data_IF_973852045164
#
_entry.id   IF_973852045164
#
_cell.length_a   1.000
_cell.length_b   1.000
_cell.length_c   1.000
_cell.angle_alpha   90.00
_cell.angle_beta   90.00
_cell.angle_gamma   90.00
#
_symmetry.space_group_name_H-M   'P 1'
#
loop_
_entity.id
_entity.type
_entity.pdbx_description
1 polymer ?
#
# COMPACT_ATOMS: atom_id res chain seq x y z
N UNK A 1 12.48 11.33 -60.26
CA UNK A 1 11.85 11.88 -59.42
C UNK A 1 11.32 11.00 -58.31
N UNK A 2 11.71 11.04 -56.82
CA UNK A 2 10.96 10.02 -55.71
C UNK A 2 10.21 11.30 -55.02
N UNK A 3 9.06 10.90 -54.86
CA UNK A 3 8.35 11.56 -53.50
C UNK A 3 8.90 11.26 -52.40
N UNK A 4 8.94 11.82 -51.24
CA UNK A 4 9.36 11.30 -49.77
C UNK A 4 8.13 11.01 -49.75
N UNK A 5 8.02 9.92 -48.84
CA UNK A 5 7.15 9.20 -48.37
C UNK A 5 6.77 10.09 -46.77
N UNK A 6 5.72 10.85 -46.60
CA UNK A 6 4.89 11.20 -45.78
C UNK A 6 4.57 10.02 -44.59
N UNK A 7 5.43 10.56 -43.36
CA UNK A 7 5.25 9.99 -42.34
C UNK A 7 3.96 10.20 -41.48
N UNK A 8 2.74 9.16 -41.51
CA UNK A 8 1.78 9.76 -40.83
C UNK A 8 1.49 10.07 -39.48
N UNK A 9 1.48 11.11 -38.86
CA UNK A 9 1.52 11.67 -37.60
C UNK A 9 0.14 10.55 -36.97
N UNK A 10 0.69 9.93 -35.96
CA UNK A 10 -0.34 8.92 -35.09
C UNK A 10 -1.48 9.71 -34.63
N UNK A 11 -2.61 9.42 -35.41
CA UNK A 11 -3.70 10.25 -34.49
C UNK A 11 -4.03 9.66 -33.12
N UNK A 12 -4.64 10.84 -32.11
CA UNK A 12 -5.10 10.99 -30.77
C UNK A 12 -5.48 9.97 -30.05
N UNK A 13 -6.62 8.84 -31.09
CA UNK A 13 -7.01 7.34 -31.24
C UNK A 13 -5.94 6.64 -31.11
N UNK A 14 -4.51 6.60 -31.93
CA UNK A 14 -3.78 5.55 -31.86
C UNK A 14 -3.08 5.62 -30.59
N UNK A 15 -2.69 6.55 -29.06
CA UNK A 15 -2.15 6.13 -28.04
C UNK A 15 -3.02 5.60 -27.17
N UNK A 16 -4.61 6.21 -27.35
CA UNK A 16 -5.40 5.97 -25.87
C UNK A 16 -5.95 4.15 -26.49
N UNK A 17 -5.77 3.88 -27.70
CA UNK A 17 -5.75 2.16 -27.56
C UNK A 17 -4.54 1.42 -27.31
N UNK A 18 -2.55 2.19 -27.20
CA UNK A 18 -1.89 1.08 -27.00
C UNK A 18 -1.81 1.72 -25.80
N UNK A 19 -2.34 2.23 -24.65
CA UNK A 19 -2.56 2.76 -23.42
C UNK A 19 -3.33 1.78 -22.72
N UNK A 20 -4.41 1.39 -23.19
CA UNK A 20 -5.75 0.35 -23.08
C UNK A 20 -4.85 -1.06 -23.16
N UNK A 21 -4.42 -1.24 -24.34
CA UNK A 21 -3.96 -2.61 -24.07
C UNK A 21 -2.53 -2.99 -23.55
N UNK A 22 -1.89 -2.15 -22.94
CA UNK A 22 -0.93 -1.70 -21.89
C UNK A 22 -1.89 -2.27 -20.71
N UNK A 23 -2.15 -1.48 -20.36
CA UNK A 23 -3.30 -2.00 -19.00
C UNK A 23 -3.78 -3.08 -19.11
N UNK A 24 -4.44 -3.48 -20.19
CA UNK A 24 -4.71 -5.18 -20.08
C UNK A 24 -3.80 -6.03 -19.70
N UNK A 25 -2.43 -5.70 -20.66
CA UNK A 25 -1.58 -7.08 -20.05
C UNK A 25 -0.92 -6.96 -18.64
N UNK A 26 -1.11 -5.33 -18.53
CA UNK A 26 -0.43 -5.41 -16.41
C UNK A 26 -1.53 -5.72 -15.90
N UNK A 27 -3.17 -6.01 -15.91
CA UNK A 27 -3.95 -6.22 -15.15
C UNK A 27 -3.98 -7.70 -15.28
N UNK A 28 -3.83 -8.39 -16.69
CA UNK A 28 -3.28 -10.00 -16.99
C UNK A 28 -2.15 -10.47 -15.83
N UNK A 29 -1.34 -9.49 -16.24
CA UNK A 29 0.02 -10.05 -15.24
C UNK A 29 0.11 -10.18 -14.19
N UNK A 30 -0.79 -9.14 -13.62
CA UNK A 30 -1.20 -8.74 -11.53
C UNK A 30 -1.65 -10.39 -11.17
N UNK A 31 -2.48 -10.63 -12.12
CA UNK A 31 -3.60 -11.90 -11.75
C UNK A 31 -2.75 -12.98 -11.97
N UNK A 32 -1.92 -13.56 -13.10
CA UNK A 32 -0.83 -14.52 -13.05
C UNK A 32 0.15 -14.19 -11.78
N UNK A 33 0.92 -13.11 -12.00
CA UNK A 33 2.11 -13.29 -11.00
C UNK A 33 1.49 -13.49 -9.14
N UNK A 34 0.56 -12.99 -9.15
CA UNK A 34 -0.45 -13.07 -8.17
C UNK A 34 -0.78 -14.63 -7.85
N UNK A 35 -0.91 -15.48 -8.27
CA UNK A 35 -1.61 -16.91 -8.47
C UNK A 35 -0.28 -17.93 -8.77
N UNK A 36 0.84 -17.44 -9.78
CA UNK A 36 1.37 -18.51 -9.93
C UNK A 36 3.14 -18.01 -9.34
N UNK A 37 3.02 -16.84 -8.96
CA UNK A 37 4.63 -16.14 -8.41
C UNK A 37 5.21 -15.79 -9.92
N UNK A 38 6.67 -15.19 -9.97
CA UNK A 38 7.27 -14.76 -10.73
C UNK A 38 7.12 -15.97 -12.10
N UNK A 39 8.13 -16.91 -11.01
CA UNK A 39 8.80 -18.16 -12.05
C UNK A 39 7.43 -18.71 -12.62
N UNK A 40 6.48 -19.10 -11.97
CA UNK A 40 5.17 -19.95 -12.87
C UNK A 40 4.85 -19.37 -13.43
N UNK A 41 4.35 -18.08 -14.24
CA UNK A 41 3.84 -17.18 -14.99
C UNK A 41 4.15 -17.06 -15.94
N UNK A 42 4.07 -17.62 -17.59
CA UNK A 42 4.61 -17.35 -18.57
C UNK A 42 4.21 -16.21 -19.26
N UNK A 43 4.75 -15.46 -19.95
CA UNK A 43 4.53 -13.95 -20.77
C UNK A 43 3.62 -14.56 -22.29
N UNK A 44 3.38 -16.11 -22.17
CA UNK A 44 2.64 -16.35 -23.75
C UNK A 44 1.59 -16.38 -22.96
N UNK A 45 1.36 -17.10 -21.23
CA UNK A 45 -0.14 -16.76 -20.82
C UNK A 45 -1.03 -15.69 -20.56
N UNK A 46 0.26 -14.59 -20.01
CA UNK A 46 -0.31 -13.07 -20.14
C UNK A 46 -1.21 -13.00 -21.07
N UNK A 47 -0.06 -13.00 -22.11
CA UNK A 47 -0.34 -12.52 -23.76
C UNK A 47 -2.06 -12.98 -23.76
N UNK A 48 -2.11 -14.20 -23.81
CA UNK A 48 -3.32 -15.08 -24.09
C UNK A 48 -4.29 -14.36 -22.91
N UNK A 49 -3.94 -14.54 -22.19
CA UNK A 49 -5.34 -13.89 -20.89
C UNK A 49 -5.70 -11.96 -21.41
N UNK A 50 -4.47 -11.07 -21.34
CA UNK A 50 -5.14 -9.94 -22.10
C UNK A 50 -5.33 -10.16 -23.74
N UNK A 51 -5.80 -10.94 -24.20
CA UNK A 51 -6.10 -11.07 -25.02
C UNK A 51 -5.36 -10.40 -26.46
N UNK A 52 -3.68 -10.12 -26.02
CA UNK A 52 -2.89 -9.87 -27.17
C UNK A 52 -2.16 -10.90 -27.64
N UNK A 53 -1.38 -10.83 -28.67
CA UNK A 53 -0.65 -12.37 -29.04
C UNK A 53 0.97 -11.55 -28.11
N UNK A 54 1.65 -12.44 -28.52
CA UNK A 54 3.11 -12.41 -27.96
C UNK A 54 3.79 -11.57 -28.19
N UNK A 55 3.96 -11.17 -29.77
CA UNK A 55 4.66 -9.65 -30.32
C UNK A 55 4.05 -8.37 -29.68
N UNK A 56 3.01 -8.60 -29.34
CA UNK A 56 2.49 -6.91 -29.17
C UNK A 56 3.05 -7.26 -27.61
N UNK A 57 3.47 -7.91 -26.49
CA UNK A 57 3.51 -8.16 -25.25
C UNK A 57 5.44 -7.87 -25.17
N UNK A 58 5.82 -8.14 -26.51
CA UNK A 58 7.19 -7.97 -26.39
C UNK A 58 7.29 -6.26 -26.68
N UNK A 59 6.31 -5.80 -27.26
CA UNK A 59 6.11 -4.32 -27.79
C UNK A 59 6.00 -3.64 -26.61
N UNK A 60 5.33 -3.98 -25.21
CA UNK A 60 4.89 -2.80 -24.78
C UNK A 60 5.63 -3.18 -23.45
N UNK A 61 6.94 -3.97 -23.10
CA UNK A 61 7.28 -4.80 -22.25
C UNK A 61 8.64 -5.59 -22.84
N UNK A 62 9.75 -4.90 -23.03
CA UNK A 62 11.40 -4.95 -22.90
C UNK A 62 11.13 -7.00 -22.85
N UNK A 63 10.78 -7.77 -21.16
CA UNK A 63 11.30 -8.48 -21.11
C UNK A 63 9.83 -9.16 -19.73
N UNK A 64 10.02 -10.11 -19.13
CA UNK A 64 9.31 -10.72 -17.87
C UNK A 64 9.68 -9.73 -16.63
N UNK A 65 10.95 -9.24 -16.06
CA UNK A 65 11.24 -8.42 -15.74
C UNK A 65 10.57 -7.00 -15.58
N UNK A 66 11.09 -6.22 -16.70
CA UNK A 66 9.73 -4.78 -17.32
C UNK A 66 8.13 -5.40 -16.60
N UNK A 67 7.88 -6.24 -17.62
CA UNK A 67 6.26 -6.73 -16.95
C UNK A 67 6.05 -6.68 -15.79
N UNK A 68 7.16 -7.24 -14.46
CA UNK A 68 6.41 -7.28 -12.92
C UNK A 68 7.34 -6.06 -12.54
N UNK A 69 8.08 -5.40 -12.92
CA UNK A 69 8.53 -3.97 -12.37
C UNK A 69 6.79 -2.63 -12.99
N UNK A 70 6.20 -2.95 -14.17
CA UNK A 70 5.28 -2.32 -13.93
C UNK A 70 3.71 -2.81 -13.71
N UNK A 71 4.00 -3.88 -12.99
CA UNK A 71 2.96 -4.48 -12.35
C UNK A 71 3.02 -3.88 -10.85
N UNK A 72 4.31 -3.86 -10.23
CA UNK A 72 4.51 -3.21 -8.84
C UNK A 72 4.61 -1.88 -9.64
N UNK A 73 4.84 -0.82 -10.05
CA UNK A 73 4.20 0.27 -10.21
C UNK A 73 3.14 1.00 -10.57
N UNK A 74 2.09 -0.21 -10.83
CA UNK A 74 0.77 0.47 -11.31
C UNK A 74 0.05 0.25 -9.69
N UNK A 75 0.35 -1.27 -8.89
CA UNK A 75 -0.32 -1.39 -7.58
C UNK A 75 0.38 -0.13 -6.84
N UNK A 76 1.55 0.26 -6.86
CA UNK A 76 2.31 1.36 -5.96
C UNK A 76 1.39 2.42 -6.35
N UNK A 77 1.18 2.55 -7.45
CA UNK A 77 0.59 4.11 -8.15
C UNK A 77 -0.66 4.00 -7.40
N UNK A 78 -1.78 3.30 -7.57
CA UNK A 78 -3.12 2.95 -6.85
C UNK A 78 -3.19 2.72 -5.50
N UNK A 79 -2.28 1.95 -5.11
CA UNK A 79 -2.16 2.39 -3.38
C UNK A 79 -1.88 3.77 -2.95
N UNK A 80 -0.29 4.46 -3.83
CA UNK A 80 -0.90 6.05 -2.95
C UNK A 80 -1.62 6.39 -3.10
N UNK A 81 -2.65 6.43 -4.43
CA UNK A 81 -3.40 7.22 -4.46
C UNK A 81 -4.70 7.54 -3.46
N UNK A 82 -4.87 5.89 -2.72
CA UNK A 82 -5.47 6.06 -1.44
C UNK A 82 -4.98 6.32 -1.03
N UNK A 83 -3.75 6.45 -0.27
CA UNK A 83 -2.92 6.88 1.10
C UNK A 83 -2.71 8.71 0.90
N UNK A 84 -2.27 9.21 -0.04
CA UNK A 84 -2.34 10.59 -0.50
C UNK A 84 -3.18 11.34 0.52
N UNK A 85 -4.48 11.76 0.25
CA UNK A 85 -4.92 12.12 1.06
C UNK A 85 -4.88 12.67 2.42
N UNK A 86 -4.83 11.31 3.19
CA UNK A 86 -4.43 10.93 4.67
C UNK A 86 -2.81 11.17 4.56
N UNK A 87 -2.56 11.14 4.05
CA UNK A 87 -0.75 11.21 4.22
C UNK A 87 -0.48 13.34 4.40
N UNK A 88 -0.76 13.86 2.83
CA UNK A 88 -1.06 14.89 2.89
C UNK A 88 -1.27 15.54 4.01
N UNK A 89 -3.01 15.43 4.22
CA UNK A 89 -3.61 16.06 5.91
C UNK A 89 -2.49 16.17 7.25
N UNK A 90 -1.60 14.64 7.06
CA UNK A 90 -0.84 14.22 8.51
C UNK A 90 0.51 15.46 8.29
N UNK A 91 0.83 15.54 6.86
CA UNK A 91 2.49 16.29 6.58
C UNK A 91 1.35 17.65 7.15
N UNK A 92 0.65 18.25 6.64
CA UNK A 92 -0.09 19.42 6.92
C UNK A 92 -0.39 19.61 9.07
N UNK A 93 -0.56 18.93 9.54
CA UNK A 93 -0.50 18.89 10.65
C UNK A 93 0.92 18.64 11.65
N UNK A 94 1.88 17.95 11.18
CA UNK A 94 3.05 18.10 11.37
C UNK A 94 3.72 19.41 11.46
N UNK A 95 3.58 20.02 10.23
CA UNK A 95 4.14 21.41 9.72
C UNK A 95 3.80 22.31 10.78
N UNK A 96 2.32 22.39 11.02
CA UNK A 96 1.64 23.41 11.75
C UNK A 96 2.12 23.02 13.45
N UNK A 97 2.51 21.90 13.43
CA UNK A 97 2.60 22.16 14.93
C UNK A 97 1.15 21.67 15.89
N UNK A 98 0.65 21.70 15.05
CA UNK A 98 -0.97 20.54 15.73
C UNK A 98 -1.21 20.29 16.99
N UNK A 99 -1.68 20.32 18.06
CA UNK A 99 -1.99 19.73 18.84
C UNK A 99 -1.54 18.28 18.71
N UNK A 100 -1.55 17.88 19.60
CA UNK A 100 -1.76 15.81 20.22
C UNK A 100 -2.92 15.15 19.76
N UNK A 101 -4.33 15.81 19.84
CA UNK A 101 -4.99 15.57 19.96
C UNK A 101 -5.40 15.24 17.82
N UNK A 102 -5.18 16.06 17.72
CA UNK A 102 -4.96 15.94 15.82
C UNK A 102 -4.24 15.18 15.34
N UNK A 103 -2.49 15.11 16.07
CA UNK A 103 -1.95 14.33 15.75
C UNK A 103 -2.43 12.60 15.20
N UNK A 104 -3.04 12.39 16.94
CA UNK A 104 -3.57 11.00 17.10
C UNK A 104 -4.60 11.10 15.63
N UNK A 105 -5.92 11.83 15.33
CA UNK A 105 -6.54 11.89 14.54
C UNK A 105 -6.06 11.46 13.12
N UNK A 106 -4.98 12.12 12.39
CA UNK A 106 -4.19 12.09 11.51
C UNK A 106 -3.51 10.98 11.25
N UNK A 107 -2.94 10.43 12.74
CA UNK A 107 -2.72 8.55 12.49
C UNK A 107 -3.59 7.87 12.18
N UNK A 108 -4.76 8.10 13.00
CA UNK A 108 -6.19 7.20 12.97
C UNK A 108 -6.39 7.59 11.23
N UNK A 109 -6.54 8.10 10.71
CA UNK A 109 -6.50 8.68 8.99
C UNK A 109 -6.30 7.99 7.87
N UNK A 110 -5.03 7.76 8.16
CA UNK A 110 -3.80 6.56 7.89
C UNK A 110 -4.13 5.05 7.86
N UNK A 111 -4.56 5.02 9.21
CA UNK A 111 -5.14 3.60 9.83
C UNK A 111 -6.28 3.58 9.54
N UNK A 112 -7.05 4.09 9.06
CA UNK A 112 -8.28 3.80 8.97
C UNK A 112 -8.10 3.62 6.86
N UNK A 113 -7.54 3.70 5.97
CA UNK A 113 -6.80 3.74 4.79
C UNK A 113 -6.45 2.32 4.84
N UNK A 114 -5.81 2.16 5.33
CA UNK A 114 -4.93 0.76 5.44
C UNK A 114 -5.93 -0.46 6.11
N UNK A 115 -7.36 0.01 6.93
CA UNK A 115 -8.12 -1.07 7.19
C UNK A 115 -9.42 -0.89 6.14
N UNK A 116 -9.04 0.16 5.14
CA UNK A 116 -10.36 -0.16 4.01
C UNK A 116 -10.08 -0.88 3.18
N UNK A 117 -8.37 -1.00 2.48
CA UNK A 117 -7.53 -1.72 2.15
C UNK A 117 -7.78 -3.12 2.12
N UNK A 118 -7.68 -3.48 3.65
CA UNK A 118 -7.59 -4.53 4.28
C UNK A 118 -9.09 -5.70 4.26
N UNK A 119 -10.21 -4.71 5.07
CA UNK A 119 -11.23 -5.20 4.66
C UNK A 119 -11.96 -5.43 3.73
N UNK A 120 -12.23 -3.54 3.08
CA UNK A 120 -12.72 -3.76 2.11
C UNK A 120 -12.98 -4.41 0.90
N UNK A 121 -13.33 -4.62 -0.41
CA UNK A 121 -13.31 -5.63 -1.39
C UNK A 121 -12.67 -4.66 -2.25
N UNK A 122 -11.56 -3.42 -2.05
CA UNK A 122 -10.83 -2.48 -3.30
C UNK A 122 -9.63 -2.87 -3.79
N UNK A 123 -9.37 -4.32 -2.94
CA UNK A 123 -8.01 -5.06 -3.80
C UNK A 123 -8.52 -6.25 -4.03
N UNK A 124 -8.67 -6.77 -5.71
CA UNK A 124 -9.26 -7.58 -6.25
C UNK A 124 -8.43 -8.72 -5.99
N UNK A 125 -8.60 -10.34 -5.40
CA UNK A 125 -7.90 -11.02 -4.79
C UNK A 125 -6.50 -11.37 -5.15
N UNK A 126 -6.27 -11.01 -7.18
CA UNK A 126 -5.24 -11.61 -7.56
C UNK A 126 -4.21 -10.48 -6.87
N UNK A 127 -4.52 -9.05 -6.80
CA UNK A 127 -4.34 -8.13 -6.21
C UNK A 127 -2.77 -8.42 -4.69
N UNK A 128 -4.12 -9.07 -3.89
CA UNK A 128 -3.48 -9.35 -2.70
C UNK A 128 -2.31 -10.46 -2.61
N UNK A 129 -2.58 -11.47 -3.31
CA UNK A 129 -1.40 -12.47 -3.99
C UNK A 129 -0.58 -11.62 -4.44
N UNK A 130 -0.28 -10.99 -5.01
CA UNK A 130 0.90 -10.70 -5.75
C UNK A 130 1.28 -9.98 -4.39
N UNK A 131 0.89 -8.75 -3.95
CA UNK A 131 1.56 -8.46 -2.32
C UNK A 131 2.20 -9.30 -1.00
N UNK A 132 1.43 -10.02 -0.95
CA UNK A 132 1.33 -11.27 -0.14
C UNK A 132 2.31 -12.70 -0.64
N UNK A 133 2.72 -12.69 -1.88
CA UNK A 133 3.91 -13.51 -2.38
C UNK A 133 5.57 -12.09 -1.95
N UNK A 134 5.17 -10.98 -2.71
CA UNK A 134 5.81 -10.11 -2.79
C UNK A 134 7.14 -10.22 -1.24
N UNK A 135 6.13 -9.70 -0.26
CA UNK A 135 6.40 -10.19 1.16
C UNK A 135 7.27 -10.97 1.44
N UNK A 136 6.64 -12.19 1.11
CA UNK A 136 7.10 -14.01 1.48
C UNK A 136 8.62 -13.64 0.94
N UNK A 137 8.79 -13.07 0.18
CA UNK A 137 10.02 -13.34 -0.58
C UNK A 137 10.26 -14.48 -1.71
N UNK A 138 11.36 -14.23 -2.52
CA UNK A 138 11.73 -15.27 -3.35
C UNK A 138 10.75 -14.90 -4.69
N UNK A 139 10.31 -13.57 -4.79
CA UNK A 139 9.81 -12.69 -6.09
C UNK A 139 11.28 -11.55 -6.54
N UNK A 140 10.90 -10.79 -7.94
CA UNK A 140 11.95 -10.34 -8.22
C UNK A 140 12.20 -9.10 -7.56
N UNK A 141 13.40 -8.50 -7.07
CA UNK A 141 13.76 -7.42 -5.96
C UNK A 141 13.22 -6.10 -6.59
N UNK A 142 13.46 -6.43 -7.67
CA UNK A 142 12.51 -4.74 -8.37
C UNK A 142 11.37 -4.54 -8.26
N UNK A 143 10.74 -5.66 -7.64
CA UNK A 143 9.14 -5.05 -7.01
C UNK A 143 9.07 -4.80 -5.56
N UNK A 144 9.73 -5.34 -5.15
CA UNK A 144 9.57 -4.83 -3.24
C UNK A 144 10.56 -3.62 -3.33
N UNK A 145 11.79 -3.37 -4.49
CA UNK A 145 11.91 -2.00 -4.16
C UNK A 145 10.84 -0.67 -4.66
N UNK A 146 10.25 -0.97 -6.19
CA UNK A 146 8.90 0.11 -6.22
C UNK A 146 8.18 0.03 -5.55
N UNK A 147 7.54 -0.58 -4.35
CA UNK A 147 6.23 -0.74 -3.73
C UNK A 147 7.48 -0.19 -1.91
N UNK A 148 8.43 -0.44 -2.10
CA UNK A 148 9.17 0.02 -1.07
C UNK A 148 9.23 1.38 -1.08
N UNK A 149 9.96 2.10 -2.18
CA UNK A 149 10.08 3.45 -2.72
C UNK A 149 8.76 4.09 -2.54
N UNK A 150 8.31 4.08 -3.29
CA UNK A 150 7.25 4.78 -3.49
C UNK A 150 5.78 4.43 -2.48
N UNK A 151 5.40 3.59 -1.83
CA UNK A 151 4.54 3.37 -1.07
C UNK A 151 4.79 3.62 0.15
N UNK A 152 6.07 2.17 0.97
CA UNK A 152 6.19 1.51 2.79
C UNK A 152 7.19 3.04 2.85
N UNK A 153 7.95 3.20 2.11
CA UNK A 153 9.06 4.48 2.79
C UNK A 153 8.36 5.93 2.90
N UNK A 154 7.16 6.48 2.18
CA UNK A 154 6.81 7.84 2.53
C UNK A 154 5.82 7.42 3.56
N UNK A 155 5.31 6.02 3.58
CA UNK A 155 4.06 6.10 4.87
C UNK A 155 4.77 6.07 6.38
N UNK A 156 5.85 5.09 6.16
CA UNK A 156 6.51 4.71 7.48
C UNK A 156 6.95 6.43 7.80
N UNK A 157 7.83 7.04 7.17
CA UNK A 157 7.99 8.17 7.52
C UNK A 157 6.64 9.56 7.71
N UNK A 158 6.05 9.36 7.46
CA UNK A 158 5.09 10.09 8.26
C UNK A 158 4.11 9.69 9.37
N UNK A 159 4.25 7.90 9.36
CA UNK A 159 3.83 7.41 10.85
C UNK A 159 4.63 7.51 12.10
N UNK A 160 6.18 7.28 11.81
CA UNK A 160 7.07 7.83 12.54
C UNK A 160 7.07 9.05 12.84
N UNK A 161 6.91 10.07 12.28
CA UNK A 161 7.27 11.41 12.95
C UNK A 161 5.94 11.65 13.69
N UNK A 162 4.84 10.93 13.48
CA UNK A 162 3.78 11.16 13.79
C UNK A 162 3.71 10.86 15.77
N UNK A 163 4.01 9.43 15.42
CA UNK A 163 4.49 8.89 16.94
C UNK A 163 5.50 9.36 17.49
N UNK A 164 6.42 10.23 16.93
CA UNK A 164 7.65 10.55 17.87
C UNK A 164 7.05 12.17 18.24
N UNK A 165 5.88 12.89 17.61
CA UNK A 165 5.65 13.86 18.51
C UNK A 165 4.57 13.50 19.44
N UNK A 166 3.51 12.65 18.76
CA UNK A 166 3.08 11.84 19.90
C UNK A 166 3.34 11.84 21.21
N UNK A 167 4.60 10.84 21.20
CA UNK A 167 5.36 10.32 22.32
C UNK A 167 6.43 10.82 22.73
N UNK A 168 6.68 11.69 22.32
CA UNK A 168 8.00 12.79 22.75
C UNK A 168 9.72 11.88 22.62
N UNK A 169 9.65 10.56 21.59
CA UNK A 169 10.30 9.93 21.17
C UNK A 169 11.60 10.54 19.87
N UNK A 170 12.39 10.34 19.12
CA UNK A 170 12.71 10.15 18.23
C UNK A 170 12.06 9.33 17.19
N UNK A 171 12.08 9.89 15.93
CA UNK A 171 11.29 9.24 14.36
C UNK A 171 12.14 7.73 14.47
N UNK A 172 13.05 7.48 14.21
CA UNK A 172 14.10 6.52 14.15
C UNK A 172 14.38 5.95 15.51
N UNK A 173 13.87 6.34 16.83
CA UNK A 173 14.02 5.64 18.31
C UNK A 173 13.39 4.34 17.87
N UNK A 174 14.18 3.61 18.04
CA UNK A 174 13.65 1.68 18.35
C UNK A 174 11.87 0.98 18.33
N UNK A 175 12.07 1.81 20.02
CA UNK A 175 10.44 2.29 20.24
C UNK A 175 9.08 2.62 19.47
N UNK A 176 9.55 3.85 19.01
CA UNK A 176 9.07 4.58 17.86
C UNK A 176 8.35 3.30 16.78
N UNK A 177 9.63 2.41 16.56
CA UNK A 177 9.42 1.79 15.05
C UNK A 177 8.53 0.40 15.72
N UNK A 178 8.62 0.05 16.90
CA UNK A 178 8.10 -1.01 17.62
C UNK A 178 6.61 -0.78 17.72
N UNK A 179 6.21 0.47 18.13
CA UNK A 179 4.68 0.87 18.71
C UNK A 179 4.55 1.24 17.23
N UNK A 180 4.73 1.29 16.52
CA UNK A 180 4.08 1.58 14.94
C UNK A 180 3.92 -0.28 13.81
N UNK A 181 4.72 -0.61 13.96
CA UNK A 181 4.78 -2.04 13.62
C UNK A 181 3.08 -2.45 14.49
N UNK A 182 3.32 -2.42 16.36
CA UNK A 182 2.26 -2.85 16.67
C UNK A 182 1.04 -2.37 16.27
N UNK A 183 1.03 -1.31 16.28
CA UNK A 183 -0.20 -1.00 15.59
C UNK A 183 -0.61 -1.28 14.36
N UNK A 184 -0.34 -1.35 13.68
CA UNK A 184 -0.70 -2.03 11.96
C UNK A 184 -0.37 -3.63 11.97
N UNK A 185 0.51 -3.91 12.68
CA UNK A 185 0.29 -5.42 12.63
C UNK A 185 -1.20 -6.00 13.12
N UNK A 186 -2.10 -5.41 14.10
CA UNK A 186 -3.38 -5.89 14.10
C UNK A 186 -4.48 -6.20 12.89
N UNK A 187 -3.66 -5.90 11.70
CA UNK A 187 -4.28 -5.97 10.20
C UNK A 187 -3.63 -7.09 9.84
N UNK A 188 -2.33 -7.60 10.19
CA UNK A 188 -2.01 -8.52 9.56
C UNK A 188 -2.55 -9.78 9.52
N UNK A 189 -3.53 -10.28 10.76
CA UNK A 189 -3.70 -11.62 11.05
C UNK A 189 -4.94 -10.86 10.03
N UNK A 190 -5.50 -10.26 9.86
CA UNK A 190 -7.13 -10.83 9.02
C UNK A 190 -6.32 -10.64 7.20
N UNK A 191 -5.23 -10.23 7.01
CA UNK A 191 -4.45 -10.58 5.88
C UNK A 191 -3.57 -11.63 5.85
N UNK A 192 -2.74 -12.03 6.78
CA UNK A 192 -2.11 -13.43 6.40
C UNK A 192 -2.59 -14.87 6.72
N UNK A 193 -3.33 -14.05 7.65
CA UNK A 193 -3.94 -15.75 8.55
C UNK A 193 -5.50 -15.40 8.42
N UNK A 194 -6.46 -15.00 7.28
CA UNK A 194 -7.49 -14.49 6.75
C UNK A 194 -8.82 -15.86 7.50
N UNK A 195 -7.97 -16.98 6.64
CA UNK A 195 -9.06 -18.36 7.11
C UNK A 195 -8.87 -18.54 9.08
N UNK A 196 -7.86 -18.48 9.44
CA UNK A 196 -8.09 -18.93 11.00
C UNK A 196 -8.82 -17.45 11.65
N UNK A 197 -8.78 -16.47 11.63
CA UNK A 197 -9.13 -15.38 12.19
C UNK A 197 -10.59 -15.67 11.50
N UNK A 198 -10.94 -15.81 10.67
CA UNK A 198 -12.56 -15.80 10.11
C UNK A 198 -13.35 -16.90 11.01
N UNK A 199 -12.13 -18.26 10.78
CA UNK A 199 -13.11 -19.47 11.53
C UNK A 199 -12.78 -19.38 13.00
N UNK A 200 -11.90 -18.47 13.60
CA UNK A 200 -12.45 -18.08 15.30
C UNK A 200 -13.09 -17.01 16.03
N UNK A 201 -13.72 -16.01 14.94
CA UNK A 201 -14.97 -15.25 14.45
C UNK A 201 -16.24 -16.18 14.23
N UNK A 202 -16.33 -17.01 13.93
CA UNK A 202 -17.20 -17.68 13.09
C UNK A 202 -17.99 -16.89 12.17
N UNK A 203 -17.20 -16.48 11.40
CA UNK A 203 -17.23 -15.62 9.56
C UNK A 203 -16.45 -16.12 8.38
N UNK A 204 -18.00 -16.16 7.48
CA UNK A 204 -17.76 -16.78 6.19
C UNK A 204 -17.24 -15.91 5.60
N UNK A 205 -17.26 -14.55 5.93
CA UNK A 205 -16.30 -13.30 4.60
C UNK A 205 -16.29 -12.30 5.79
N UNK A 206 -15.67 -11.07 5.52
CA UNK A 206 -16.21 -9.76 6.27
C UNK A 206 -16.72 -8.92 5.16
N UNK A 207 -17.90 -8.72 5.47
CA UNK A 207 -18.90 -7.84 4.78
C UNK A 207 -18.79 -6.41 4.98
N UNK A 208 -19.06 -5.46 4.76
CA UNK A 208 -19.29 -3.89 5.29
C UNK A 208 -19.90 -3.60 6.53
N UNK A 209 -20.46 -4.07 7.12
CA UNK A 209 -20.97 -4.33 8.44
C UNK A 209 -19.57 -4.93 9.41
N UNK A 210 -19.14 -6.18 8.93
CA UNK A 210 -18.35 -6.24 10.08
C UNK A 210 -16.75 -6.05 9.63
N UNK A 211 -16.13 -5.07 8.17
CA UNK A 211 -15.40 -4.39 8.21
C UNK A 211 -15.10 -3.16 8.79
N UNK A 212 -16.69 -2.46 8.87
CA UNK A 212 -16.85 -1.42 9.81
C UNK A 212 -16.58 -1.40 11.48
N UNK A 213 -17.07 -2.74 12.07
CA UNK A 213 -16.88 -3.39 13.32
C UNK A 213 -15.27 -3.63 13.69
N UNK A 214 -14.69 -3.66 12.51
CA UNK A 214 -12.85 -4.21 12.94
C UNK A 214 -12.30 -2.89 12.56
N UNK A 215 -12.83 -1.96 11.98
CA UNK A 215 -11.84 -0.59 11.78
C UNK A 215 -12.55 0.28 13.27
N UNK A 216 -13.95 0.33 13.74
CA UNK A 216 -14.34 0.72 14.37
C UNK A 216 -13.55 0.74 16.16
N UNK A 217 -13.34 -0.61 16.09
CA UNK A 217 -12.99 -1.52 17.50
C UNK A 217 -10.87 -1.32 17.45
N UNK A 218 -10.22 -1.81 16.23
CA UNK A 218 -9.07 -1.00 15.76
C UNK A 218 -8.42 0.12 15.78
N UNK A 219 -9.32 0.92 15.36
CA UNK A 219 -8.97 2.31 15.60
C UNK A 219 -9.28 2.91 17.06
N UNK A 220 -9.91 2.62 18.29
CA UNK A 220 -10.40 2.92 19.70
C UNK A 220 -9.56 2.11 20.54
N UNK A 221 -8.89 0.74 20.35
CA UNK A 221 -7.62 0.62 20.84
C UNK A 221 -6.13 1.46 20.81
N UNK A 222 -5.79 1.61 19.16
CA UNK A 222 -5.23 2.04 18.64
C UNK A 222 -5.06 3.75 19.60
N UNK A 223 -6.28 4.63 19.59
CA UNK A 223 -6.40 5.80 20.13
C UNK A 223 -6.21 5.43 21.68
N UNK A 224 -6.70 4.76 22.42
CA UNK A 224 -6.22 4.32 23.69
C UNK A 224 -4.85 4.10 23.86
N UNK A 225 -3.97 3.64 23.31
CA UNK A 225 -2.53 3.29 23.19
C UNK A 225 -1.76 5.17 23.22
N UNK A 226 -2.45 5.52 22.23
CA UNK A 226 -1.29 6.65 21.89
C UNK A 226 -1.61 8.21 22.95
N UNK A 227 -3.41 7.65 22.79
CA UNK A 227 -3.31 8.98 24.27
C UNK A 227 -2.49 8.01 25.87
N UNK A 228 -2.41 7.37 26.13
CA UNK A 228 -1.59 6.67 26.94
C UNK A 228 -0.41 7.10 26.67
N UNK A 229 0.21 6.76 25.64
CA UNK A 229 1.81 7.41 25.50
C UNK A 229 2.12 9.20 25.47
N UNK A 230 1.18 9.65 24.85
CA UNK A 230 1.57 11.24 25.04
C UNK A 230 0.93 11.38 26.48
N UNK A 231 -0.12 11.27 27.12
CA UNK A 231 0.06 11.18 29.00
C UNK A 231 1.35 10.60 29.42
N UNK A 232 2.19 9.69 29.32
CA UNK A 232 3.35 9.33 29.43
C UNK A 232 4.65 10.25 29.29
N UNK A 233 4.71 10.95 27.98
CA UNK A 233 4.96 12.50 27.67
C UNK A 233 5.26 13.16 28.37
N UNK A 234 3.92 13.92 28.79
CA UNK A 234 3.86 15.30 29.50
C UNK A 234 4.08 14.77 31.02
N UNK A 235 3.91 13.73 31.40
CA UNK A 235 4.23 13.26 32.92
C UNK A 235 5.91 12.94 33.00
N UNK A 236 6.76 12.75 31.80
CA UNK A 236 7.83 12.80 32.17
C UNK A 236 8.60 14.24 31.61
N UNK A 237 7.75 14.80 31.17
CA UNK A 237 8.20 16.61 31.36
C UNK A 237 8.18 17.22 32.17
N UNK A 238 6.99 17.05 32.87
CA UNK A 238 6.72 17.78 34.27
C UNK A 238 7.26 17.66 35.52
N UNK A 239 8.25 16.01 35.16
CA UNK A 239 9.08 15.64 36.06
C UNK A 239 10.27 16.35 36.30
N UNK A 240 10.86 16.56 35.03
CA UNK A 240 11.98 17.25 34.12
C UNK A 240 11.61 18.80 34.68
N UNK A 241 10.61 19.47 34.70
CA UNK A 241 10.79 20.74 34.58
C UNK A 241 10.78 21.12 35.94
N UNK A 242 10.34 19.96 37.55
CA UNK A 242 9.79 20.15 38.71
C UNK A 242 11.10 19.58 39.31
N UNK A 243 12.45 19.18 38.76
CA UNK A 243 13.94 18.16 39.47
C UNK A 243 14.85 19.39 38.85
N UNK A 244 14.51 20.05 38.14
CA UNK A 244 15.84 21.48 37.25
C UNK A 244 15.49 22.76 38.46
#
# INVERSE_FOLDING_TARGET
MNEPKRLRRPTAGGYARGDETRRKIIEAAISLFGQHGFEGASTRDIAARAGVNAPALQYYFENKEGLYRACAESLADASWQAFEPAVLRARAALAQDADTAVLIEAFLDIQRTVADRTFVKHCEPDQRLFFAREQGGGEPEIGTEVLRERVRMPLNEVNSALLARITGLSADDPLTIVRMFSLYGQFLLFYVARRSTLTMLDWKDIDAAKAEFLKTNIGEQTRVLLEHWSRERDAKRDRQARGA
#
